data_IF_584613464601
#
_entry.id   IF_584613464601
#
_cell.length_a   1.000
_cell.length_b   1.000
_cell.length_c   1.000
_cell.angle_alpha   90.00
_cell.angle_beta   90.00
_cell.angle_gamma   90.00
#
_symmetry.space_group_name_H-M   'P 1'
#
loop_
_entity.id
_entity.type
_entity.pdbx_description
1 polymer ?
#
# COMPACT_ATOMS: atom_id res chain seq x y z
N UNK A 1 21.40 -10.89 -9.42
CA UNK A 1 19.83 -10.79 -9.37
C UNK A 1 19.33 -11.94 -9.63
N UNK A 2 17.85 -11.90 -8.95
CA UNK A 2 17.11 -13.00 -8.65
C UNK A 2 15.80 -12.63 -9.33
N UNK A 3 15.14 -12.92 -9.70
CA UNK A 3 14.03 -12.52 -10.27
C UNK A 3 12.69 -13.59 -10.05
N UNK A 4 11.35 -13.26 -9.78
CA UNK A 4 10.32 -14.14 -9.43
C UNK A 4 8.62 -13.15 -9.67
N UNK A 5 8.06 -14.05 -10.26
CA UNK A 5 6.89 -13.62 -10.07
C UNK A 5 5.18 -13.99 -9.44
N UNK A 6 4.52 -13.06 -9.13
CA UNK A 6 3.17 -13.10 -8.74
C UNK A 6 1.99 -12.95 -9.29
N UNK A 7 0.86 -13.81 -9.23
CA UNK A 7 -0.23 -13.61 -9.90
C UNK A 7 -0.76 -12.04 -9.57
N UNK A 8 -1.45 -11.34 -9.92
CA UNK A 8 -2.59 -9.59 -9.96
C UNK A 8 -3.15 -9.56 -10.71
N UNK A 9 -4.41 -9.07 -9.87
CA UNK A 9 -5.56 -9.01 -10.90
C UNK A 9 -5.35 -7.00 -11.33
N UNK A 10 -5.45 -6.47 -12.23
CA UNK A 10 -4.97 -5.22 -12.66
C UNK A 10 -6.66 -4.17 -12.48
N UNK A 11 -7.85 -4.63 -12.18
CA UNK A 11 -8.77 -4.32 -11.58
C UNK A 11 -8.82 -4.21 -10.20
N UNK A 12 -8.08 -5.04 -9.41
CA UNK A 12 -8.21 -4.26 -7.88
C UNK A 12 -6.43 -3.20 -7.80
N UNK A 13 -7.08 -1.83 -7.46
CA UNK A 13 -5.95 -0.97 -7.67
C UNK A 13 -5.46 -1.52 -6.16
N UNK A 14 -6.05 -1.76 -5.17
CA UNK A 14 -4.88 -2.23 -4.01
C UNK A 14 -3.64 -3.20 -4.59
N UNK A 15 -4.24 -4.37 -4.82
CA UNK A 15 -2.35 -5.06 -5.59
C UNK A 15 -1.82 -4.58 -6.55
N UNK A 16 -2.74 -3.65 -7.68
CA UNK A 16 -1.39 -2.91 -8.20
C UNK A 16 -0.71 -2.26 -7.33
N UNK A 17 -1.06 -1.52 -6.45
CA UNK A 17 -0.02 -0.62 -5.75
C UNK A 17 0.33 -1.33 -4.32
N UNK A 18 0.25 -2.75 -4.29
CA UNK A 18 1.47 -3.66 -3.77
C UNK A 18 2.02 -4.03 -4.35
N UNK A 19 2.18 -4.36 -5.43
CA UNK A 19 3.17 -4.33 -6.76
C UNK A 19 4.67 -3.34 -6.61
N UNK A 20 3.58 -2.14 -6.71
CA UNK A 20 4.76 -1.18 -6.45
C UNK A 20 5.07 -1.01 -5.09
N UNK A 21 4.62 -1.31 -3.82
CA UNK A 21 5.33 -2.10 -2.44
C UNK A 21 6.20 -3.01 -2.58
N UNK A 22 6.12 -3.79 -3.08
CA UNK A 22 7.16 -5.27 -3.18
C UNK A 22 8.39 -4.56 -3.94
N UNK A 23 7.79 -3.54 -4.88
CA UNK A 23 9.20 -3.18 -5.10
C UNK A 23 10.15 -2.32 -4.88
N UNK A 24 9.24 -1.35 -3.67
CA UNK A 24 9.84 -0.31 -3.13
C UNK A 24 10.81 -0.60 -1.90
N UNK A 25 10.13 -2.16 -1.66
CA UNK A 25 10.72 -2.88 -0.77
C UNK A 25 11.95 -3.45 -0.87
N UNK A 26 11.51 -4.32 -1.67
CA UNK A 26 12.66 -4.69 -2.52
C UNK A 26 13.88 -3.98 -2.95
N UNK A 27 13.32 -2.69 -3.21
CA UNK A 27 14.84 -1.80 -3.78
C UNK A 27 15.42 -1.18 -2.45
N UNK A 28 15.17 -1.19 -1.35
CA UNK A 28 15.56 -0.85 -0.39
C UNK A 28 16.10 -1.66 0.62
N UNK A 29 15.59 -3.12 0.32
CA UNK A 29 16.03 -4.33 1.12
C UNK A 29 17.12 -5.04 0.42
N UNK A 30 17.19 -5.05 -0.75
CA UNK A 30 18.39 -6.01 -1.41
C UNK A 30 19.17 -4.85 -2.65
N UNK A 31 18.54 -3.74 -2.76
CA UNK A 31 19.21 -2.90 -4.38
C UNK A 31 18.49 -3.43 -5.54
N UNK A 32 18.94 -2.14 -6.39
CA UNK A 32 18.52 -2.88 -7.82
C UNK A 32 17.46 -3.28 -8.38
N UNK A 33 16.81 -3.04 -7.42
CA UNK A 33 15.19 -3.65 -7.63
C UNK A 33 14.35 -3.29 -9.41
N UNK A 34 13.78 -4.21 -9.75
CA UNK A 34 13.23 -3.39 -11.31
C UNK A 34 12.11 -4.35 -11.27
N UNK A 35 10.76 -3.84 -12.06
CA UNK A 35 10.03 -4.64 -11.99
C UNK A 35 8.76 -4.31 -13.54
N UNK A 36 7.50 -4.92 -13.49
CA UNK A 36 6.74 -4.84 -14.52
C UNK A 36 5.49 -5.49 -14.31
N UNK A 37 4.57 -5.36 -15.55
CA UNK A 37 3.34 -6.09 -15.09
C UNK A 37 3.32 -6.63 -16.38
N UNK A 38 3.16 -8.18 -16.14
CA UNK A 38 3.32 -9.15 -17.71
C UNK A 38 1.42 -9.72 -17.70
N UNK A 39 1.03 -8.89 -18.93
CA UNK A 39 -0.07 -9.21 -19.21
C UNK A 39 -0.21 -10.16 -20.87
N UNK A 40 1.00 -10.72 -21.17
CA UNK A 40 1.10 -11.38 -22.14
C UNK A 40 0.11 -12.35 -22.64
N UNK A 41 -0.23 -13.00 -20.97
CA UNK A 41 -1.47 -14.30 -20.86
C UNK A 41 -2.54 -13.08 -19.80
N UNK A 42 -3.46 -13.08 -20.68
CA UNK A 42 -4.74 -12.26 -20.06
C UNK A 42 -5.59 -13.03 -19.13
N UNK A 43 -5.48 -14.22 -18.95
CA UNK A 43 -5.74 -15.09 -17.98
C UNK A 43 -5.29 -15.55 -16.88
N UNK A 44 -3.74 -15.08 -16.79
CA UNK A 44 -2.73 -15.39 -15.63
C UNK A 44 -1.93 -14.11 -15.64
N UNK A 45 -2.34 -12.33 -15.16
CA UNK A 45 -1.78 -11.37 -15.62
C UNK A 45 -0.36 -11.81 -14.04
N UNK A 46 0.82 -11.04 -14.56
CA UNK A 46 1.77 -11.42 -13.43
C UNK A 46 2.46 -10.11 -13.52
N UNK A 47 2.57 -9.91 -12.17
CA UNK A 47 3.82 -8.67 -11.54
C UNK A 47 5.14 -9.69 -11.49
N UNK A 48 6.35 -9.01 -12.25
CA UNK A 48 7.30 -9.88 -12.62
C UNK A 48 8.45 -8.89 -11.50
N UNK A 49 9.38 -9.18 -10.83
CA UNK A 49 10.10 -8.57 -9.76
C UNK A 49 11.68 -9.25 -10.00
N UNK A 50 12.81 -8.20 -9.82
CA UNK A 50 14.22 -8.80 -9.78
C UNK A 50 14.76 -7.66 -9.28
N UNK A 51 15.81 -8.40 -8.55
CA UNK A 51 16.67 -7.84 -7.17
C UNK A 51 17.92 -8.51 -6.60
N UNK A 52 18.93 -7.49 -6.55
CA UNK A 52 20.09 -7.92 -5.92
C UNK A 52 19.91 -9.12 -4.88
N UNK A 53 19.86 -10.38 -5.07
CA UNK A 53 19.60 -11.58 -4.23
C UNK A 53 20.01 -12.53 -4.88
N UNK A 54 20.23 -14.02 -4.29
CA UNK A 54 20.14 -15.25 -4.53
C UNK A 54 18.99 -15.63 -4.59
N UNK A 55 18.25 -15.40 -3.67
CA UNK A 55 16.68 -16.20 -3.72
C UNK A 55 15.27 -15.16 -4.05
N UNK A 56 14.11 -15.87 -3.43
CA UNK A 56 12.91 -15.27 -4.06
C UNK A 56 12.77 -13.52 -4.01
N UNK A 57 12.81 -12.51 -4.25
CA UNK A 57 12.93 -11.16 -4.08
C UNK A 57 11.83 -11.37 -3.23
N UNK A 58 10.57 -11.30 -3.47
CA UNK A 58 9.10 -11.83 -2.84
C UNK A 58 9.35 -12.19 -1.15
N UNK A 59 9.87 -13.34 -1.22
CA UNK A 59 10.24 -14.05 -0.32
C UNK A 59 10.92 -13.40 1.23
N UNK A 60 12.11 -12.17 0.64
CA UNK A 60 12.42 -10.89 1.28
C UNK A 60 12.21 -10.32 1.35
N UNK A 61 10.76 -9.88 0.96
CA UNK A 61 10.17 -8.91 1.45
C UNK A 61 8.63 -8.80 2.36
N UNK A 62 8.48 -10.14 2.59
CA UNK A 62 7.57 -10.88 3.22
C UNK A 62 8.32 -11.25 4.56
N UNK A 63 9.22 -12.08 4.55
CA UNK A 63 9.82 -12.46 5.74
C UNK A 63 10.53 -11.07 6.41
N UNK A 64 10.69 -10.00 5.36
CA UNK A 64 10.63 -8.23 6.22
C UNK A 64 9.59 -8.06 7.10
N UNK A 65 8.62 -8.23 6.39
CA UNK A 65 6.87 -7.86 7.29
C UNK A 65 6.85 -9.19 7.94
N UNK A 66 7.18 -10.41 8.02
CA UNK A 66 6.83 -11.06 9.14
C UNK A 66 7.44 -10.58 10.29
N UNK A 67 8.74 -10.27 10.31
CA UNK A 67 9.52 -9.77 11.60
C UNK A 67 9.63 -8.38 12.14
N UNK A 68 8.50 -7.17 10.99
CA UNK A 68 8.60 -5.95 11.15
C UNK A 68 8.08 -5.43 12.64
N UNK A 69 8.37 -4.85 13.42
CA UNK A 69 7.71 -3.96 14.40
C UNK A 69 7.28 -3.12 13.68
N UNK A 70 6.57 -2.23 14.32
CA UNK A 70 5.82 -0.72 13.86
C UNK A 70 5.59 0.18 14.46
N UNK A 71 6.85 1.44 14.32
CA UNK A 71 6.38 2.76 15.08
C UNK A 71 6.04 3.93 14.39
N UNK A 72 5.44 4.75 15.25
CA UNK A 72 5.05 5.92 14.29
C UNK A 72 6.52 7.16 14.57
N UNK A 73 6.48 8.62 13.49
CA UNK A 73 7.81 9.10 13.86
C UNK A 73 7.49 10.51 13.94
N UNK A 74 8.37 11.06 14.50
CA UNK A 74 7.57 12.74 15.10
C UNK A 74 8.88 13.61 15.26
N UNK A 75 8.18 15.31 15.04
CA UNK A 75 9.11 15.71 14.49
C UNK A 75 9.38 16.55 16.44
N UNK A 76 10.37 16.52 17.20
CA UNK A 76 10.86 16.55 18.96
C UNK A 76 9.74 18.10 18.79
N UNK A 77 9.61 19.25 17.55
CA UNK A 77 8.92 20.16 17.98
C UNK A 77 7.24 20.14 17.93
N UNK A 78 7.14 18.97 17.67
CA UNK A 78 5.54 18.84 17.56
C UNK A 78 4.93 18.95 18.36
N UNK A 79 5.80 17.90 19.51
CA UNK A 79 5.38 17.23 20.78
C UNK A 79 3.99 16.21 20.82
N UNK A 80 3.25 15.83 19.52
CA UNK A 80 3.35 14.51 19.28
C UNK A 80 3.67 13.26 19.36
N UNK A 81 2.79 12.20 19.59
CA UNK A 81 2.66 10.92 20.15
C UNK A 81 1.68 9.95 19.67
N UNK A 82 2.15 8.72 19.64
CA UNK A 82 0.81 7.52 19.05
C UNK A 82 1.24 6.65 20.41
N UNK A 83 1.54 7.05 21.48
CA UNK A 83 1.65 5.99 23.14
C UNK A 83 0.22 5.70 23.66
N UNK A 84 -0.89 6.26 23.21
CA UNK A 84 -2.21 5.80 23.19
C UNK A 84 -2.98 5.09 22.69
N UNK A 85 -2.24 4.48 21.63
CA UNK A 85 -2.49 3.29 20.68
C UNK A 85 -1.72 1.95 20.74
N UNK A 86 -0.54 1.87 22.14
CA UNK A 86 0.59 1.02 22.42
C UNK A 86 1.33 0.93 20.92
N UNK A 87 1.66 2.06 20.69
CA UNK A 87 3.35 2.71 19.33
C UNK A 87 3.74 3.31 19.74
N UNK A 88 5.03 2.83 19.62
CA UNK A 88 6.29 3.81 20.05
C UNK A 88 6.32 4.88 19.29
N UNK A 89 7.06 6.11 19.46
CA UNK A 89 7.07 7.30 18.98
C UNK A 89 8.84 7.66 18.66
N UNK A 90 9.23 7.09 17.82
CA UNK A 90 10.89 7.61 17.59
C UNK A 90 10.38 9.09 17.02
N UNK A 91 11.32 10.16 17.72
CA UNK A 91 11.43 11.37 17.52
C UNK A 91 12.87 11.94 16.71
N UNK A 92 12.50 12.15 15.57
CA UNK A 92 13.52 13.30 15.17
C UNK A 92 14.31 14.09 15.88
N UNK A 93 15.64 14.55 15.52
CA UNK A 93 16.31 15.70 15.45
C UNK A 93 15.56 16.73 14.68
N UNK A 94 15.90 18.26 15.33
CA UNK A 94 15.30 19.03 14.58
C UNK A 94 15.70 19.62 12.98
N UNK A 95 16.45 18.97 12.70
CA UNK A 95 17.55 19.28 11.53
C UNK A 95 17.04 17.97 10.34
N UNK A 96 16.00 16.84 11.02
CA UNK A 96 15.50 16.05 9.70
C UNK A 96 14.35 16.50 9.36
N UNK A 97 14.51 16.65 8.00
CA UNK A 97 13.30 17.18 7.38
C UNK A 97 12.20 16.31 7.46
N UNK A 98 10.96 16.90 8.14
CA UNK A 98 9.42 15.93 8.06
C UNK A 98 9.25 15.47 6.64
N UNK A 99 8.31 14.11 6.50
CA UNK A 99 7.97 13.66 5.12
C UNK A 99 7.19 14.56 4.60
N UNK A 100 5.92 15.22 5.48
CA UNK A 100 5.20 16.32 4.37
C UNK A 100 4.97 17.44 5.81
N UNK A 101 3.27 18.26 5.13
CA UNK A 101 3.64 19.26 6.52
C UNK A 101 3.12 18.94 7.96
N UNK A 102 3.79 19.62 8.41
CA UNK A 102 3.55 19.95 10.25
C UNK A 102 2.23 19.27 10.08
N UNK A 103 2.19 17.60 10.69
CA UNK A 103 0.43 17.08 11.13
C UNK A 103 0.07 17.99 12.49
N UNK A 104 -1.44 18.43 12.54
CA UNK A 104 -1.91 18.83 13.52
C UNK A 104 -2.37 17.62 14.74
N UNK A 105 -2.44 16.47 14.22
CA UNK A 105 -2.80 15.27 15.02
C UNK A 105 -1.36 14.13 14.84
N UNK A 106 -1.38 13.08 16.06
CA UNK A 106 -0.53 12.01 15.95
C UNK A 106 -1.30 11.00 15.27
N UNK A 107 -2.08 11.17 14.50
CA UNK A 107 -3.48 10.23 14.13
C UNK A 107 -2.51 10.47 12.51
N UNK A 108 -1.62 11.62 12.19
CA UNK A 108 -1.22 11.93 10.73
C UNK A 108 -0.06 11.27 10.75
N UNK A 109 0.78 11.23 12.01
CA UNK A 109 2.23 10.96 11.91
C UNK A 109 2.65 9.46 11.23
N UNK A 110 3.84 9.65 10.34
CA UNK A 110 4.01 8.86 9.56
C UNK A 110 4.30 7.14 10.39
N UNK A 111 4.53 6.05 9.62
CA UNK A 111 4.64 4.62 10.24
C UNK A 111 5.83 4.34 9.75
N UNK A 112 6.65 3.32 10.51
CA UNK A 112 7.70 2.51 9.77
C UNK A 112 8.04 1.65 10.59
N UNK A 113 7.75 0.66 9.73
CA UNK A 113 8.27 -1.26 9.55
C UNK A 113 10.01 -1.32 10.01
N UNK A 114 10.14 -1.53 11.07
CA UNK A 114 11.55 -1.77 11.62
C UNK A 114 11.97 -3.37 12.06
N UNK A 115 12.65 -3.59 11.67
CA UNK A 115 14.03 -4.92 11.75
C UNK A 115 14.70 -4.71 12.40
N UNK A 116 15.35 -4.68 13.57
CA UNK A 116 16.40 -4.80 14.63
C UNK A 116 17.35 -5.78 13.82
N UNK A 117 18.73 -5.43 14.01
CA UNK A 117 19.44 -5.99 13.21
C UNK A 117 20.24 -7.00 14.45
N UNK A 118 20.49 -8.19 14.35
CA UNK A 118 20.60 -8.86 15.76
C UNK A 118 22.53 -8.73 15.65
N UNK A 119 23.31 -8.05 14.79
CA UNK A 119 24.75 -7.73 14.82
C UNK A 119 24.80 -6.49 15.30
N UNK A 120 25.90 -6.36 16.25
CA UNK A 120 26.24 -5.40 16.26
C UNK A 120 26.46 -3.86 16.28
N UNK A 121 26.62 -4.10 14.87
CA UNK A 121 27.51 -3.29 14.31
C UNK A 121 26.17 -2.84 12.83
N UNK A 122 25.32 -3.56 12.52
CA UNK A 122 24.51 -3.51 11.18
C UNK A 122 23.19 -2.55 11.96
N UNK A 123 22.57 -1.55 10.99
CA UNK A 123 22.28 -0.10 11.13
C UNK A 123 20.31 -1.54 11.27
N UNK A 124 19.72 -1.21 12.00
CA UNK A 124 18.41 -1.61 11.65
C UNK A 124 17.57 -0.98 10.05
N UNK A 125 17.23 -2.37 9.63
CA UNK A 125 16.39 -1.88 8.43
C UNK A 125 14.93 -1.78 8.54
N UNK A 126 14.47 -0.42 7.72
CA UNK A 126 13.37 0.55 8.10
C UNK A 126 12.83 0.55 6.88
N UNK A 127 11.20 0.90 6.56
CA UNK A 127 10.69 0.73 5.56
C UNK A 127 9.84 1.89 6.60
N UNK A 128 9.60 2.93 6.12
CA UNK A 128 8.56 4.32 5.98
C UNK A 128 7.19 4.39 4.79
N UNK A 129 6.19 4.69 5.79
CA UNK A 129 4.91 4.47 5.71
C UNK A 129 4.22 6.08 6.16
N UNK A 130 4.06 6.86 4.71
CA UNK A 130 3.66 8.01 5.12
C UNK A 130 2.18 8.80 4.23
N UNK A 131 2.13 8.39 3.40
CA UNK A 131 1.20 8.64 1.74
C UNK A 131 0.37 9.62 2.35
N UNK A 132 -0.91 9.09 3.68
CA UNK A 132 -1.41 9.76 4.27
C UNK A 132 -1.62 11.21 4.87
N UNK A 133 -0.54 11.40 5.07
CA UNK A 133 0.03 12.58 5.13
C UNK A 133 0.49 13.70 4.15
N UNK A 134 0.06 13.25 3.35
CA UNK A 134 0.40 14.49 2.55
C UNK A 134 -0.96 15.36 2.17
N UNK A 135 -0.61 16.77 1.92
CA UNK A 135 -1.89 17.62 1.73
C UNK A 135 -1.48 18.04 -0.14
N UNK A 136 -2.65 18.21 -0.45
CA UNK A 136 -2.60 18.46 -2.01
C UNK A 136 -1.95 19.97 -2.60
N UNK A 137 -2.80 20.82 -1.42
CA UNK A 137 -2.46 22.46 -1.77
C UNK A 137 -0.61 22.21 -1.09
N UNK A 138 -0.48 21.80 -0.57
CA UNK A 138 1.28 22.14 0.28
C UNK A 138 2.49 21.12 -0.53
N UNK A 139 2.16 19.87 -0.96
CA UNK A 139 3.04 18.84 -1.76
C UNK A 139 2.39 18.85 -2.83
N UNK A 140 1.43 19.25 -3.46
CA UNK A 140 1.19 19.28 -4.63
C UNK A 140 0.84 17.22 -5.40
N UNK A 141 0.58 16.85 -3.99
CA UNK A 141 0.17 14.94 -3.77
C UNK A 141 -1.31 15.47 -3.45
N UNK A 142 -2.11 14.23 -3.65
CA UNK A 142 -3.38 13.82 -3.16
C UNK A 142 -2.61 12.54 -2.04
N UNK A 143 -3.68 12.29 -0.82
CA UNK A 143 -2.67 11.65 0.19
C UNK A 143 -3.62 10.19 -0.01
N UNK A 144 -4.62 10.01 -1.02
CA UNK A 144 -5.00 8.81 -1.29
C UNK A 144 -5.88 7.92 -0.41
N UNK A 145 -5.94 8.84 0.80
CA UNK A 145 -6.41 8.20 2.16
C UNK A 145 -7.70 7.72 2.18
N UNK A 146 -8.25 6.36 2.55
CA UNK A 146 -8.93 5.65 2.76
C UNK A 146 -9.92 5.61 3.52
N UNK A 147 -9.30 5.72 4.69
CA UNK A 147 -10.00 5.79 6.20
C UNK A 147 -10.40 7.02 6.63
N UNK A 148 -11.44 7.18 7.69
CA UNK A 148 -11.54 7.92 8.31
C UNK A 148 -10.32 7.24 9.78
N UNK A 149 -9.40 7.72 10.17
CA UNK A 149 -9.59 7.84 11.79
C UNK A 149 -10.43 7.65 12.62
N UNK A 150 -11.38 6.76 12.66
CA UNK A 150 -12.07 7.04 13.67
C UNK A 150 -11.51 7.40 15.20
N UNK A 151 -12.26 8.73 15.32
CA UNK A 151 -11.67 8.73 16.60
C UNK A 151 -10.09 9.15 16.70
N UNK A 152 -9.43 9.64 15.73
CA UNK A 152 -7.89 9.55 15.86
C UNK A 152 -7.23 8.03 15.48
N UNK A 153 -7.69 7.30 15.03
CA UNK A 153 -7.06 6.00 14.69
C UNK A 153 -5.49 5.69 14.26
N UNK A 154 -4.27 6.10 14.36
CA UNK A 154 -2.98 6.40 13.56
C UNK A 154 -2.75 5.35 12.33
N UNK A 155 -2.52 5.57 11.37
CA UNK A 155 -1.71 4.90 10.71
C UNK A 155 -1.37 3.67 10.75
N UNK A 156 -0.28 4.39 11.33
CA UNK A 156 0.67 3.18 12.24
C UNK A 156 -0.14 2.18 13.01
N UNK A 157 -1.07 2.02 13.72
CA UNK A 157 -1.93 1.29 13.95
C UNK A 157 -2.50 0.48 13.21
N UNK A 158 -3.13 0.76 11.88
CA UNK A 158 -3.54 0.05 11.19
C UNK A 158 -2.14 -1.09 10.23
N UNK A 159 -1.06 -0.20 10.49
CA UNK A 159 -0.32 -1.28 10.11
C UNK A 159 0.20 -2.32 10.72
N UNK A 160 0.25 -1.86 12.14
CA UNK A 160 0.54 -3.14 13.35
C UNK A 160 -0.60 -4.00 12.83
N UNK A 161 -2.23 -3.64 12.88
CA UNK A 161 -2.99 -4.35 13.27
C UNK A 161 -3.01 -5.49 12.10
N UNK A 162 -2.91 -5.10 10.73
CA UNK A 162 -2.63 -5.58 9.38
C UNK A 162 -1.48 -6.85 9.56
N UNK A 163 -0.21 -6.19 9.87
CA UNK A 163 0.85 -7.29 9.98
C UNK A 163 0.32 -8.34 10.91
N UNK A 164 -0.19 -7.88 12.33
CA UNK A 164 -0.50 -9.07 13.21
C UNK A 164 -1.56 -10.43 13.08
N UNK A 165 -2.42 -9.75 11.82
CA UNK A 165 -3.30 -10.76 11.16
C UNK A 165 -2.65 -11.72 10.44
N UNK A 166 -1.30 -11.66 9.66
CA UNK A 166 -1.27 -12.45 8.71
C UNK A 166 0.61 -13.06 8.93
N UNK A 167 1.21 -12.38 10.36
CA UNK A 167 2.97 -13.04 10.18
C UNK A 167 2.75 -14.09 10.16
N UNK A 168 1.83 -14.97 10.50
CA UNK A 168 2.16 -16.52 10.96
C UNK A 168 1.75 -17.31 9.45
N UNK A 169 1.10 -16.94 8.47
CA UNK A 169 0.45 -17.14 7.39
C UNK A 169 1.42 -16.87 6.45
N UNK A 170 2.28 -15.67 6.63
CA UNK A 170 3.51 -15.35 5.50
C UNK A 170 4.37 -16.55 4.76
N UNK A 171 4.55 -17.66 5.57
CA UNK A 171 6.17 -18.33 4.91
C UNK A 171 4.76 -19.22 4.10
N UNK A 172 3.55 -19.30 4.23
CA UNK A 172 2.60 -19.89 3.34
C UNK A 172 2.02 -19.42 1.86
N UNK A 173 2.46 -17.93 2.14
CA UNK A 173 1.40 -17.17 1.06
C UNK A 173 2.50 -16.80 -0.28
N UNK A 174 4.03 -16.95 -0.14
CA UNK A 174 4.89 -16.39 -0.81
C UNK A 174 4.65 -16.51 -2.21
N UNK A 175 4.39 -17.53 -2.44
CA UNK A 175 3.63 -17.71 -4.24
C UNK A 175 1.82 -17.15 -4.60
N UNK A 176 1.88 -16.53 -3.63
CA UNK A 176 0.83 -15.81 -4.02
C UNK A 176 -0.08 -15.17 -2.44
N UNK A 177 1.11 -13.96 -2.66
CA UNK A 177 1.00 -13.25 -1.38
C UNK A 177 -0.99 -12.50 -1.27
N UNK A 178 -1.32 -12.17 -2.47
CA UNK A 178 -2.46 -11.62 -2.66
C UNK A 178 -3.62 -12.62 -2.49
N UNK A 179 -3.31 -13.64 -1.87
CA UNK A 179 -4.80 -14.62 -1.20
C UNK A 179 -4.58 -14.28 -0.23
N UNK A 180 -3.52 -14.06 0.52
CA UNK A 180 -3.40 -14.23 1.96
C UNK A 180 -4.13 -13.19 2.62
N UNK A 181 -5.58 -13.99 2.96
CA UNK A 181 -6.82 -13.00 3.96
C UNK A 181 -6.92 -13.43 5.49
N UNK A 182 -7.79 -12.79 6.20
CA UNK A 182 -7.76 -12.70 7.40
C UNK A 182 -9.31 -12.25 7.80
N UNK A 183 -9.62 -12.42 9.28
CA UNK A 183 -10.52 -11.65 9.43
C UNK A 183 -9.80 -10.44 10.17
N UNK A 184 -10.26 -9.24 9.38
CA UNK A 184 -10.19 -7.50 9.52
C UNK A 184 -11.11 -6.82 9.91
N UNK A 185 -11.01 -6.43 10.72
CA UNK A 185 -12.46 -5.25 11.48
C UNK A 185 -11.65 -3.99 11.26
N UNK A 186 -10.32 -3.35 11.15
CA UNK A 186 -9.59 -2.24 10.48
C UNK A 186 -8.49 -2.34 9.41
N UNK A 187 -9.03 -1.58 8.39
CA UNK A 187 -7.52 -1.73 7.00
C UNK A 187 -7.49 0.06 6.80
N UNK A 188 -6.92 0.25 6.12
CA UNK A 188 -6.79 0.92 5.22
C UNK A 188 -7.73 0.89 3.59
N UNK A 189 -8.35 0.23 3.40
CA UNK A 189 -9.15 -0.28 2.78
C UNK A 189 -9.08 0.22 0.82
N UNK A 190 -7.39 0.13 0.75
CA UNK A 190 -6.93 -0.08 -0.08
C UNK A 190 -7.49 -1.49 -1.40
N UNK A 191 -7.42 -2.27 -0.56
CA UNK A 191 -8.25 -3.58 -1.27
C UNK A 191 -9.50 -3.46 -1.50
N UNK A 192 -10.26 -3.03 -2.65
CA UNK A 192 -11.82 -3.18 -2.75
C UNK A 192 -12.12 -4.55 -2.24
N UNK A 193 -11.42 -6.14 -2.10
CA UNK A 193 -12.49 -7.19 -1.73
C UNK A 193 -12.68 -7.55 -0.30
N UNK A 194 -12.50 -6.60 0.30
CA UNK A 194 -12.72 -6.54 1.68
C UNK A 194 -14.08 -5.18 1.83
N UNK A 195 -14.04 -4.62 0.88
CA UNK A 195 -14.89 -3.36 1.38
C UNK A 195 -16.81 -4.01 0.94
N UNK A 196 -17.52 -3.58 2.17
CA UNK A 196 -18.64 -3.60 1.83
C UNK A 196 -19.15 -2.34 1.20
N UNK A 197 -19.73 -2.33 -0.01
CA UNK A 197 -20.73 -1.28 -0.20
C UNK A 197 -22.58 -2.00 -0.39
N UNK A 198 -23.13 -1.20 0.34
CA UNK A 198 -24.38 -1.15 0.06
C UNK A 198 -24.64 -1.60 -1.66
N UNK A 199 -24.78 -2.84 -2.04
CA UNK A 199 -25.98 -2.94 -3.63
C UNK A 199 -27.54 -2.35 -2.39
N UNK A 200 -27.93 -1.53 -3.02
CA UNK A 200 -29.04 -0.60 -2.46
C UNK A 200 -30.22 -1.30 -1.91
N UNK A 201 -29.68 -2.35 -1.07
CA UNK A 201 -30.28 -3.65 -0.48
C UNK A 201 -30.34 -4.40 1.26
N UNK A 202 -30.62 -3.18 1.49
CA UNK A 202 -31.29 -3.24 3.00
C UNK A 202 -30.03 -4.13 4.00
N UNK A 203 -29.16 -4.10 3.73
CA UNK A 203 -27.77 -4.90 4.39
C UNK A 203 -26.75 -3.63 4.99
N UNK A 204 -26.53 -3.94 6.39
CA UNK A 204 -25.92 -3.07 6.72
C UNK A 204 -25.04 -3.78 8.05
N UNK A 205 -23.48 -4.09 7.54
CA UNK A 205 -22.69 -4.72 8.69
C UNK A 205 -22.76 -4.39 9.89
N UNK A 206 -22.92 -3.18 10.29
CA UNK A 206 -23.22 -1.97 11.50
C UNK A 206 -24.75 -3.45 12.33
N UNK A 207 -25.48 -3.48 11.31
CA UNK A 207 -26.69 -3.68 12.06
C UNK A 207 -26.63 -5.07 11.72
N UNK A 208 -26.04 -6.31 11.47
CA UNK A 208 -25.22 -7.43 11.43
C UNK A 208 -24.04 -7.74 11.90
N UNK A 209 -23.63 -6.91 12.73
CA UNK A 209 -22.10 -6.75 13.55
C UNK A 209 -22.72 -7.81 14.95
N UNK A 210 -21.27 -8.69 15.00
CA UNK A 210 -21.22 -9.98 15.93
C UNK A 210 -20.48 -11.34 15.70
N UNK A 211 -20.93 -12.56 16.18
CA UNK A 211 -20.40 -13.21 15.63
C UNK A 211 -20.98 -14.25 14.44
N UNK A 212 -21.80 -13.58 14.05
CA UNK A 212 -22.48 -14.20 12.88
C UNK A 212 -21.88 -13.78 11.19
N UNK A 213 -21.40 -12.61 10.97
CA UNK A 213 -20.53 -11.97 9.95
C UNK A 213 -19.55 -11.09 10.03
N UNK A 214 -18.12 -11.55 9.76
CA UNK A 214 -16.90 -11.07 9.66
C UNK A 214 -16.47 -10.50 8.85
N UNK A 215 -16.13 -9.94 8.24
CA UNK A 215 -15.24 -9.29 7.37
C UNK A 215 -14.02 -9.62 7.05
N UNK A 216 -13.28 -9.91 6.36
CA UNK A 216 -12.48 -11.12 5.27
C UNK A 216 -11.84 -9.87 4.48
N UNK A 217 -10.70 -9.71 5.45
CA UNK A 217 -9.66 -8.37 3.97
C UNK A 217 -8.04 -9.27 4.12
N UNK A 218 -7.40 -8.64 3.33
CA UNK A 218 -5.83 -9.14 2.59
C UNK A 218 -4.93 -8.08 3.26
N UNK A 219 -4.76 -8.67 4.47
CA UNK A 219 -3.86 -7.42 5.43
C UNK A 219 -1.96 -7.21 4.67
N UNK A 220 -1.65 -8.56 3.65
CA UNK A 220 -0.41 -7.93 3.03
C UNK A 220 -0.70 -7.10 1.69
N UNK A 221 -1.78 -6.90 1.15
CA UNK A 221 -2.24 -6.12 -0.17
C UNK A 221 -2.17 -4.86 0.73
N UNK A 222 -3.49 -4.27 1.98
CA UNK A 222 -3.34 -2.78 2.45
C UNK A 222 -1.59 -2.85 3.12
N UNK A 223 -1.08 -2.90 3.27
CA UNK A 223 0.64 -2.82 4.11
C UNK A 223 1.44 -2.76 3.09
N UNK A 224 1.11 -3.29 1.81
CA UNK A 224 2.01 -3.24 0.37
C UNK A 224 1.69 -2.18 -0.11
N UNK A 225 0.10 -1.88 -0.41
CA UNK A 225 -0.21 -0.86 -1.10
C UNK A 225 -0.31 0.56 -0.10
N UNK A 226 -0.19 0.60 0.98
CA UNK A 226 0.19 1.89 1.47
C UNK A 226 2.00 1.88 0.94
N UNK A 227 2.86 0.96 1.78
CA UNK A 227 3.98 1.49 1.10
C UNK A 227 4.16 1.58 -0.45
N UNK A 228 3.80 1.06 -1.31
CA UNK A 228 3.89 1.23 -2.67
C UNK A 228 3.31 3.10 -3.31
N UNK A 229 2.47 3.29 -2.36
CA UNK A 229 1.74 5.07 -2.31
C UNK A 229 2.36 5.98 -1.25
N UNK A 230 3.87 5.65 -0.86
CA UNK A 230 4.79 6.13 -0.54
C UNK A 230 5.24 7.46 -1.60
N UNK A 231 5.94 6.72 -2.36
CA UNK A 231 6.32 7.49 -3.91
C UNK A 231 5.63 7.35 -4.75
N UNK A 232 4.44 7.20 -4.49
CA UNK A 232 3.90 7.15 -5.61
C UNK A 232 2.48 7.74 -6.07
N UNK A 233 2.13 8.50 -6.74
CA UNK A 233 -0.06 8.49 -6.77
C UNK A 233 -0.38 8.30 -8.24
N UNK A 234 -1.91 7.67 -8.11
CA UNK A 234 -2.98 7.52 -9.58
C UNK A 234 -3.24 9.18 -9.63
N UNK A 235 -3.25 9.65 -10.35
CA UNK A 235 -3.75 10.74 -11.18
C UNK A 235 -5.27 11.29 -10.17
N UNK A 236 -5.62 12.37 -9.95
CA UNK A 236 -6.19 13.12 -9.14
C UNK A 236 -7.14 13.58 -10.08
N UNK A 237 -8.45 13.08 -10.61
CA UNK A 237 -9.62 13.59 -11.35
C UNK A 237 -10.30 13.93 -10.57
N UNK A 238 -10.89 13.94 -9.91
CA UNK A 238 -12.01 14.54 -9.30
C UNK A 238 -12.50 14.09 -7.69
N UNK A 239 -12.96 14.35 -6.52
CA UNK A 239 -13.36 14.18 -5.05
C UNK A 239 -12.97 12.68 -5.14
N UNK A 240 -14.04 11.99 -5.82
CA UNK A 240 -13.92 10.00 -5.80
C UNK A 240 -13.42 9.74 -6.86
N UNK A 241 -13.15 9.76 -8.05
CA UNK A 241 -12.82 9.26 -9.21
C UNK A 241 -11.35 9.15 -9.20
N UNK A 242 -9.91 8.46 -9.66
CA UNK A 242 -8.69 8.56 -9.67
C UNK A 242 -8.76 7.56 -11.23
N UNK A 243 -7.20 8.20 -11.53
CA UNK A 243 -6.83 6.87 -12.59
C UNK A 243 -5.33 6.89 -12.16
N UNK A 244 -5.23 5.24 -12.61
CA UNK A 244 -3.95 4.97 -12.38
C UNK A 244 -3.43 4.31 -13.57
N UNK A 245 -2.07 4.19 -13.80
CA UNK A 245 -1.59 3.38 -14.98
C UNK A 245 -0.85 1.97 -14.53
N UNK A 246 -0.71 1.19 -15.30
CA UNK A 246 0.14 0.07 -14.76
C UNK A 246 1.33 -0.23 -16.39
N UNK A 247 2.70 -0.16 -15.94
CA UNK A 247 3.30 -0.23 -17.04
C UNK A 247 4.11 -1.96 -17.41
N UNK A 248 3.59 -2.31 -18.93
CA UNK A 248 3.97 -4.15 -19.38
C UNK A 248 5.34 -3.89 -19.77
N UNK A 249 6.08 -4.99 -19.18
CA UNK A 249 6.86 -5.80 -19.92
C UNK A 249 6.65 -6.20 -20.87
N UNK A 250 7.30 -5.28 -22.30
CA UNK A 250 6.92 -5.24 -23.53
C UNK A 250 7.37 -6.62 -24.16
N UNK A 251 7.73 -6.39 -25.01
CA UNK A 251 8.13 -7.72 -25.96
C UNK A 251 9.50 -7.98 -26.09
N UNK A 252 10.74 -7.07 -25.12
CA UNK A 252 11.78 -7.17 -25.29
C UNK A 252 12.01 -7.65 -23.57
N UNK A 253 10.92 -8.09 -23.01
CA UNK A 253 10.92 -8.39 -21.54
C UNK A 253 11.58 -7.81 -20.21
N UNK A 254 11.70 -6.81 -20.90
CA UNK A 254 12.86 -6.04 -20.00
C UNK A 254 11.82 -4.97 -18.39
N UNK A 255 12.34 -5.11 -17.24
CA UNK A 255 11.88 -4.74 -16.53
C UNK A 255 12.57 -3.15 -15.71
N UNK A 256 11.29 -2.72 -15.51
CA UNK A 256 11.52 -1.20 -15.17
C UNK A 256 12.43 -0.96 -13.89
N UNK A 257 13.15 0.04 -13.87
CA UNK A 257 13.77 1.13 -12.44
C UNK A 257 12.44 1.62 -11.87
N UNK A 258 12.48 1.30 -10.32
CA UNK A 258 11.18 1.96 -9.96
C UNK A 258 10.96 3.06 -9.88
N UNK A 259 11.58 4.21 -10.66
CA UNK A 259 11.23 5.67 -10.91
C UNK A 259 9.95 5.25 -12.12
N UNK A 260 10.20 4.42 -13.00
CA UNK A 260 9.48 4.39 -14.37
C UNK A 260 7.61 3.85 -13.62
N UNK A 261 7.74 2.82 -12.74
CA UNK A 261 6.17 2.47 -12.01
C UNK A 261 5.95 3.32 -11.36
N UNK A 262 6.84 4.07 -10.59
CA UNK A 262 6.04 5.41 -9.50
C UNK A 262 5.47 6.24 -10.96
N UNK A 263 6.00 6.81 -11.93
CA UNK A 263 5.79 7.68 -12.87
C UNK A 263 4.29 7.15 -13.58
N UNK A 264 4.42 5.81 -13.72
CA UNK A 264 3.41 5.13 -15.07
C UNK A 264 1.97 5.07 -13.59
N UNK A 265 1.85 4.93 -12.54
CA UNK A 265 0.99 5.08 -11.77
C UNK A 265 0.11 5.89 -11.63
N UNK A 266 1.06 7.50 -12.04
CA UNK A 266 -0.14 8.81 -12.44
C UNK A 266 -0.62 8.94 -13.63
N UNK A 267 -0.46 7.69 -14.31
CA UNK A 267 -0.79 7.68 -15.78
C UNK A 267 -0.61 8.79 -16.61
N UNK A 268 0.59 9.10 -17.15
CA UNK A 268 1.17 10.17 -17.70
C UNK A 268 1.37 8.81 -18.78
N UNK A 269 1.40 10.05 -20.26
CA UNK A 269 1.77 8.93 -21.41
C UNK A 269 3.55 9.08 -21.75
N UNK A 270 3.77 7.33 -21.73
CA UNK A 270 4.89 7.41 -21.38
C UNK A 270 4.92 6.31 -22.93
N UNK A 271 6.43 6.44 -23.56
CA UNK A 271 6.68 5.36 -24.33
C UNK A 271 6.86 4.27 -24.12
N UNK A 272 5.84 3.26 -23.13
CA UNK A 272 6.46 1.87 -23.06
C UNK A 272 4.87 1.52 -23.14
N UNK A 273 4.79 -0.23 -23.39
CA UNK A 273 3.07 -0.59 -23.09
C UNK A 273 2.61 -0.04 -22.16
N UNK A 274 1.71 0.36 -21.83
CA UNK A 274 0.53 1.18 -20.79
C UNK A 274 -0.83 0.79 -20.50
N UNK A 275 -0.92 0.06 -19.67
CA UNK A 275 -2.63 0.09 -19.13
C UNK A 275 -3.36 0.50 -18.30
N UNK A 276 -4.59 1.30 -18.77
CA UNK A 276 -4.75 2.86 -17.89
C UNK A 276 -6.20 2.37 -17.60
N UNK A 277 -6.40 2.80 -16.05
CA UNK A 277 -7.81 2.20 -15.10
C UNK A 277 -8.32 3.66 -14.36
N UNK A 278 -9.46 3.87 -14.11
CA UNK A 278 -10.23 4.15 -13.78
C UNK A 278 -11.00 3.78 -12.24
N UNK A 279 -10.75 4.38 -10.91
CA UNK A 279 -10.80 3.92 -9.59
C UNK A 279 -11.96 4.86 -9.11
N UNK A 280 -13.22 4.56 -9.18
CA UNK A 280 -14.53 5.49 -8.31
C UNK A 280 -14.10 4.95 -6.96
N UNK A 281 -14.88 5.89 -6.25
CA UNK A 281 -14.56 6.07 -4.55
C UNK A 281 -16.86 5.97 -4.46
N UNK A 282 -16.71 5.45 -3.58
CA UNK A 282 -17.49 6.35 -2.64
C UNK A 282 -17.57 6.14 -0.99
N UNK A 283 -18.76 6.42 -0.09
CA UNK A 283 -18.58 6.69 1.03
C UNK A 283 -19.43 5.41 1.48
N UNK A 284 -18.46 4.16 2.19
CA UNK A 284 -19.45 3.34 3.17
C UNK A 284 -20.24 3.71 4.16
N UNK A 285 -20.40 5.12 4.85
CA UNK A 285 -21.37 5.42 5.53
C UNK A 285 -21.17 6.91 5.41
N UNK A 286 -21.03 8.20 6.07
CA UNK A 286 -21.39 9.01 5.99
C UNK A 286 -20.04 10.00 5.42
N UNK A 287 -20.73 10.47 4.11
CA UNK A 287 -19.87 11.47 3.49
C UNK A 287 -18.39 12.49 3.96
N UNK A 288 -17.27 12.39 3.54
CA UNK A 288 -16.14 12.97 4.10
C UNK A 288 -15.88 12.12 4.92
N UNK A 289 -16.30 10.45 5.98
CA UNK A 289 -15.42 9.94 6.70
C UNK A 289 -14.47 9.13 5.49
N UNK A 290 -15.33 7.99 5.74
CA UNK A 290 -14.44 6.84 5.13
C UNK A 290 -14.34 6.87 3.45
N UNK A 291 -13.40 6.49 2.40
CA UNK A 291 -14.08 6.26 1.25
C UNK A 291 -13.24 5.21 1.08
N UNK A 292 -14.19 4.15 -0.33
CA UNK A 292 -13.97 2.92 -0.35
C UNK A 292 -13.79 2.71 -2.01
N UNK A 293 -13.17 1.70 -3.22
CA UNK A 293 -13.44 1.50 -4.21
C UNK A 293 -14.71 0.62 -4.41
N UNK A 294 -15.66 1.50 -5.39
CA UNK A 294 -16.80 1.05 -5.98
C UNK A 294 -16.70 0.50 -7.01
N UNK A 295 -15.88 0.65 -8.44
CA UNK A 295 -15.61 0.32 -9.42
C UNK A 295 -14.37 0.86 -10.15
N UNK A 296 -14.07 0.00 -10.89
CA UNK A 296 -12.58 0.12 -11.68
C UNK A 296 -12.95 -0.73 -13.15
N UNK A 297 -12.72 0.10 -14.11
CA UNK A 297 -12.31 -0.19 -15.20
C UNK A 297 -11.22 0.23 -16.11
N UNK A 298 -10.84 -0.05 -16.91
CA UNK A 298 -9.62 -0.01 -18.34
C UNK A 298 -10.37 0.58 -18.93
N UNK A 299 -9.51 1.86 -18.71
CA UNK A 299 -9.52 2.62 -20.41
C UNK A 299 -8.85 2.18 -21.28
N UNK A 300 -10.06 1.90 -22.46
CA UNK A 300 -9.93 1.29 -24.10
C UNK A 300 -9.77 2.76 -24.81
N UNK A 301 -8.24 3.22 -24.90
CA UNK A 301 -8.15 4.30 -25.95
C UNK A 301 -8.98 4.00 -27.30
N UNK A 302 -9.95 4.45 -27.49
CA UNK A 302 -10.71 4.37 -28.88
C UNK A 302 -9.65 4.77 -29.89
N UNK A 303 -9.17 3.96 -30.31
CA UNK A 303 -8.34 4.47 -31.67
C UNK A 303 -9.71 5.18 -32.52
#
# INVERSE_FOLDING_TARGET
MAEASIPVDLLNPGQVFACLGFLEAADILLGNARGGFDWSDESDVRFRLSADTVGNPYEVVLLFLQHASVTSRSARVLGLDTSGWDIDTEQYSTDTPFPFPPPASPATLPAVLVVESSAQHESATRIEIGHWGDNRAETGRDNVKFWAGAAGYPGAALARDALDLVRDDIPASINDPFAAWAEQSSSFRLDWRRDYIPIDIGFSLNAHSGPRFKTVGYPIVEVLAAIGLTNARPEFLNKLLYRYGTLGVGSTADLFDPFFLRASLGAPELPFPQRTFRMKLGWPGKEGQSRCITTVYEEIENE
#
